data_IF_901624171005
#
_entry.id   IF_901624171005
#
_cell.length_a   1.000
_cell.length_b   1.000
_cell.length_c   1.000
_cell.angle_alpha   90.00
_cell.angle_beta   90.00
_cell.angle_gamma   90.00
#
_symmetry.space_group_name_H-M   'P 1'
#
loop_
_entity.id
_entity.type
_entity.pdbx_description
1 polymer ?
#
# COMPACT_ATOMS: atom_id res chain seq x y z
N UNK A 1 17.23 9.74 -3.43
CA UNK A 1 17.79 8.37 -3.25
C UNK A 1 16.48 7.73 -3.08
N UNK A 2 15.95 6.73 -3.62
CA UNK A 2 14.83 6.33 -3.86
C UNK A 2 14.05 5.33 -2.18
N UNK A 3 12.98 4.94 -1.63
CA UNK A 3 12.65 4.53 -0.85
C UNK A 3 11.61 3.45 -1.14
N UNK A 4 12.05 2.58 -0.44
CA UNK A 4 11.00 1.07 -0.58
C UNK A 4 10.22 0.98 0.92
N UNK A 5 8.68 1.16 1.02
CA UNK A 5 7.68 0.57 1.76
C UNK A 5 7.52 -0.70 1.87
N UNK A 6 7.63 -1.25 2.83
CA UNK A 6 6.97 -2.77 2.92
C UNK A 6 6.16 -2.78 4.00
N UNK A 7 4.89 -3.20 4.06
CA UNK A 7 3.87 -3.40 5.32
C UNK A 7 3.58 -5.02 5.14
N UNK A 8 3.15 -5.51 5.80
CA UNK A 8 3.28 -7.01 6.19
C UNK A 8 1.91 -7.03 7.24
N UNK A 9 0.62 -7.48 7.15
CA UNK A 9 -0.28 -7.30 7.72
C UNK A 9 -1.21 -8.91 7.47
N UNK A 10 -2.16 -9.03 8.67
CA UNK A 10 -3.26 -9.52 8.43
C UNK A 10 -4.43 -9.51 8.48
N UNK A 11 -5.34 -9.75 7.49
CA UNK A 11 -6.90 -9.32 7.54
C UNK A 11 -7.74 -9.37 8.90
N UNK A 12 -8.61 -8.89 9.38
CA UNK A 12 -9.51 -9.02 10.77
C UNK A 12 -10.38 -10.54 10.33
N UNK A 13 -10.73 -11.09 11.23
CA UNK A 13 -11.07 -12.31 10.95
C UNK A 13 -12.51 -12.15 10.52
N UNK A 14 -12.91 -11.19 10.32
CA UNK A 14 -14.46 -10.93 9.95
C UNK A 14 -14.26 -10.01 8.62
N UNK A 15 -13.36 -9.51 8.04
CA UNK A 15 -13.15 -8.94 6.56
C UNK A 15 -12.98 -9.91 5.42
N UNK A 16 -13.80 -9.97 4.81
CA UNK A 16 -14.21 -11.03 3.93
C UNK A 16 -12.89 -10.47 2.55
N UNK A 17 -12.56 -10.55 1.30
CA UNK A 17 -11.35 -10.93 0.66
C UNK A 17 -12.21 -9.84 -0.56
N UNK A 18 -13.27 -9.93 -0.44
CA UNK A 18 -14.02 -8.80 -1.75
C UNK A 18 -13.61 -7.42 -1.27
N UNK A 19 -14.29 -7.45 0.17
CA UNK A 19 -14.11 -6.12 0.96
C UNK A 19 -12.65 -5.56 0.87
N UNK A 20 -12.04 -6.47 1.14
CA UNK A 20 -10.39 -5.93 1.02
C UNK A 20 -9.99 -5.86 -0.22
N UNK A 21 -10.22 -6.41 -1.32
CA UNK A 21 -10.10 -6.24 -2.61
C UNK A 21 -10.87 -4.74 -3.02
N UNK A 22 -11.41 -4.47 -2.45
CA UNK A 22 -12.40 -2.84 -2.75
C UNK A 22 -11.79 -2.03 -2.43
N UNK A 23 -11.33 -1.94 -0.97
CA UNK A 23 -10.15 -1.08 -0.41
C UNK A 23 -8.91 -1.67 -0.98
N UNK A 24 -7.99 -2.22 -1.27
CA UNK A 24 -6.82 -2.14 -2.11
C UNK A 24 -7.03 -1.37 -3.23
N UNK A 25 -8.17 -1.49 -4.48
CA UNK A 25 -8.33 -0.96 -5.03
C UNK A 25 -7.93 0.54 -5.01
N UNK A 26 -9.07 0.77 -3.80
CA UNK A 26 -9.39 2.82 -3.39
C UNK A 26 -8.15 3.12 -3.20
N UNK A 27 -7.17 2.34 -2.45
CA UNK A 27 -5.91 3.04 -2.13
C UNK A 27 -5.05 2.91 -3.09
N UNK A 28 -4.93 1.91 -3.96
CA UNK A 28 -3.82 2.03 -5.38
C UNK A 28 -4.53 3.59 -6.36
N UNK A 29 -5.84 3.89 -6.72
CA UNK A 29 -6.17 4.93 -7.28
C UNK A 29 -5.88 6.44 -6.42
N UNK A 30 -6.03 6.21 -5.42
CA UNK A 30 -5.43 7.17 -4.21
C UNK A 30 -3.69 7.56 -4.36
N UNK A 31 -3.05 6.54 -4.19
CA UNK A 31 -1.49 6.29 -4.14
C UNK A 31 -0.80 6.83 -5.45
N UNK A 32 -1.76 6.47 -6.98
CA UNK A 32 -1.53 7.10 -8.15
C UNK A 32 -1.44 8.12 -8.37
N UNK A 33 -2.27 9.03 -7.53
CA UNK A 33 -2.10 10.38 -7.32
C UNK A 33 -1.34 11.44 -6.21
N UNK A 34 -0.32 10.54 -5.54
CA UNK A 34 0.54 10.87 -4.94
C UNK A 34 2.11 11.50 -5.14
N UNK A 35 2.65 12.46 -4.85
CA UNK A 35 3.61 13.20 -5.93
C UNK A 35 4.86 12.15 -4.72
N UNK A 36 5.95 11.85 -6.22
CA UNK A 36 6.82 10.92 -6.15
C UNK A 36 6.28 9.38 -5.72
N UNK A 37 5.11 8.99 -6.21
CA UNK A 37 4.56 7.66 -6.50
C UNK A 37 5.41 6.70 -7.31
N UNK A 38 5.80 5.75 -7.42
CA UNK A 38 6.45 5.00 -8.63
C UNK A 38 5.90 3.96 -9.07
N UNK A 39 5.62 2.75 -7.95
CA UNK A 39 4.78 1.47 -7.93
C UNK A 39 4.62 0.90 -7.18
N UNK A 40 3.23 0.14 -6.86
CA UNK A 40 2.94 -0.55 -5.74
C UNK A 40 2.53 -1.86 -6.42
N UNK A 41 2.88 -3.29 -5.08
CA UNK A 41 2.75 -4.07 -5.41
C UNK A 41 1.94 -5.03 -4.47
N UNK A 42 0.95 -6.28 -4.79
CA UNK A 42 0.54 -6.94 -3.75
C UNK A 42 1.12 -8.22 -3.53
N UNK A 43 1.25 -8.88 -2.32
CA UNK A 43 1.37 -10.11 -2.29
C UNK A 43 0.51 -10.86 -1.03
N UNK A 44 0.34 -12.01 -1.53
CA UNK A 44 -0.52 -12.86 -0.34
C UNK A 44 0.26 -13.49 0.13
N UNK A 45 0.70 -14.71 1.07
CA UNK A 45 1.10 -15.93 1.68
C UNK A 45 0.36 -16.12 2.56
N UNK A 46 -0.28 -17.18 2.85
CA UNK A 46 -1.25 -18.05 4.03
C UNK A 46 -2.50 -16.80 4.11
N UNK A 47 -1.87 -17.07 5.56
CA UNK A 47 -3.06 -15.73 5.65
C UNK A 47 -2.24 -14.08 5.95
N UNK A 48 -1.31 -13.81 5.36
CA UNK A 48 -1.12 -12.43 5.39
C UNK A 48 -0.38 -12.47 4.01
N UNK A 49 -0.62 -10.70 4.06
CA UNK A 49 -0.89 -9.63 2.92
C UNK A 49 0.31 -8.92 3.23
N UNK A 50 1.13 -8.83 2.17
CA UNK A 50 1.93 -7.92 1.80
C UNK A 50 1.58 -7.01 0.91
N UNK A 51 2.04 -5.51 1.13
CA UNK A 51 1.86 -4.03 0.51
C UNK A 51 3.58 -3.75 0.49
N UNK A 52 3.92 -3.77 -0.76
CA UNK A 52 5.16 -3.20 -1.59
C UNK A 52 4.88 -1.46 -2.01
N UNK A 53 5.04 -0.43 -1.47
CA UNK A 53 5.18 0.76 -2.49
C UNK A 53 6.88 1.38 -2.80
N UNK A 54 6.70 1.74 -3.72
CA UNK A 54 8.23 2.79 -4.06
C UNK A 54 8.11 3.76 -4.22
N UNK A 55 8.82 4.73 -3.95
CA UNK A 55 8.77 5.95 -3.49
C UNK A 55 9.98 6.87 -4.53
N UNK A 56 10.01 8.00 -4.42
CA UNK A 56 11.33 8.50 -5.30
C UNK A 56 11.89 8.83 -4.15
N UNK A 57 11.49 9.52 -2.94
CA UNK A 57 12.67 9.85 -2.26
C UNK A 57 10.98 9.36 -0.42
N UNK A 58 12.18 8.76 0.70
CA UNK A 58 11.43 8.82 2.01
C UNK A 58 10.59 10.02 2.26
N UNK A 59 10.61 11.30 1.85
CA UNK A 59 9.75 12.33 2.23
C UNK A 59 8.28 12.16 1.56
N UNK A 60 8.62 11.51 0.18
CA UNK A 60 7.69 11.56 -0.19
C UNK A 60 6.38 10.72 0.22
N UNK A 61 7.25 9.03 0.58
CA UNK A 61 6.46 8.41 1.39
C UNK A 61 5.66 8.88 2.60
N UNK A 62 6.89 9.64 3.27
CA UNK A 62 5.73 10.32 4.93
C UNK A 62 5.03 11.44 4.22
N UNK A 63 5.42 12.03 3.50
CA UNK A 63 4.02 13.16 3.30
C UNK A 63 3.25 12.42 2.82
N UNK A 64 2.67 11.44 1.83
CA UNK A 64 1.68 10.83 1.74
C UNK A 64 1.15 9.85 2.76
N UNK A 65 1.54 9.20 3.50
CA UNK A 65 1.51 8.58 5.21
C UNK A 65 0.54 9.79 5.83
N UNK A 66 0.95 10.61 5.96
CA UNK A 66 0.35 12.09 6.63
C UNK A 66 -0.67 12.79 6.05
N UNK A 67 -0.80 12.13 4.84
CA UNK A 67 -2.68 13.02 4.55
C UNK A 67 -3.41 11.53 4.02
N UNK A 68 -2.91 10.35 4.06
CA UNK A 68 -3.97 9.36 4.01
C UNK A 68 -4.85 9.25 4.96
#
# INVERSE_FOLDING_TARGET
>A
MTAIEIAMFKLKPDTSEDVFSAALAKTDLWLAGQPGFILRRHGTHEDEHLDYVEWESLAAAEAAGASF
#
